data_IF_952041989836
#
_entry.id   IF_952041989836
#
_cell.length_a   1.000
_cell.length_b   1.000
_cell.length_c   1.000
_cell.angle_alpha   90.00
_cell.angle_beta   90.00
_cell.angle_gamma   90.00
#
_symmetry.space_group_name_H-M   'P 1'
#
loop_
_entity.id
_entity.type
_entity.pdbx_description
1 polymer ?
#
# COMPACT_ATOMS: atom_id res chain seq x y z
N UNK A 1 12.81 18.92 -1.05
CA UNK A 1 10.83 19.69 -1.40
C UNK A 1 10.58 19.69 -3.03
N UNK A 2 11.48 19.94 -3.48
CA UNK A 2 10.89 19.95 -5.48
C UNK A 2 10.41 18.73 -5.84
N UNK A 3 11.41 17.33 -5.59
CA UNK A 3 11.63 15.89 -5.57
C UNK A 3 10.24 15.42 -4.77
N UNK A 4 9.94 15.75 -4.14
CA UNK A 4 8.20 15.02 -3.66
C UNK A 4 7.13 15.97 -3.97
N UNK A 5 7.19 17.09 -3.63
CA UNK A 5 5.95 17.88 -4.48
C UNK A 5 6.08 17.16 -6.55
N UNK A 6 7.17 16.86 -6.96
CA UNK A 6 6.89 16.75 -8.04
C UNK A 6 6.19 15.22 -8.31
N UNK A 7 6.68 14.30 -7.52
CA UNK A 7 5.93 12.97 -7.38
C UNK A 7 4.30 12.77 -7.34
N UNK A 8 4.21 13.91 -6.66
CA UNK A 8 2.81 13.75 -6.10
C UNK A 8 2.35 14.41 -7.20
N UNK A 9 2.22 15.48 -7.91
CA UNK A 9 1.70 16.07 -8.94
C UNK A 9 1.57 15.18 -10.22
N UNK A 10 2.86 14.33 -10.20
CA UNK A 10 2.61 13.73 -11.10
C UNK A 10 1.91 12.40 -10.86
N UNK A 11 1.61 11.71 -9.75
CA UNK A 11 0.71 10.89 -9.42
C UNK A 11 -0.53 11.33 -9.61
N UNK A 12 -0.98 13.00 -8.59
CA UNK A 12 -2.24 12.73 -9.37
C UNK A 12 -2.99 13.20 -10.82
N UNK A 13 -1.80 13.30 -11.30
CA UNK A 13 -2.39 14.25 -12.87
C UNK A 13 -2.44 12.61 -13.76
N UNK A 14 -1.01 11.59 -13.31
CA UNK A 14 -1.43 10.32 -14.44
C UNK A 14 -2.56 9.28 -13.66
N UNK A 15 -3.05 10.06 -12.29
CA UNK A 15 -4.57 8.90 -11.94
C UNK A 15 -6.14 9.42 -11.94
N UNK A 16 -5.71 11.20 -12.39
CA UNK A 16 -6.86 11.84 -13.07
C UNK A 16 -7.12 11.08 -14.22
N UNK A 17 -6.01 10.79 -15.35
CA UNK A 17 -6.63 10.43 -16.54
C UNK A 17 -6.46 9.00 -16.87
N UNK A 18 -6.05 8.10 -15.69
CA UNK A 18 -6.42 6.96 -15.51
C UNK A 18 -7.79 6.44 -15.05
N UNK A 19 -8.19 7.57 -13.97
CA UNK A 19 -9.89 7.56 -13.90
C UNK A 19 -10.94 7.83 -14.91
N UNK A 20 -10.60 9.07 -15.56
CA UNK A 20 -11.48 9.49 -16.98
C UNK A 20 -11.38 8.16 -18.01
N UNK A 21 -10.03 7.74 -18.36
CA UNK A 21 -9.94 6.40 -19.31
C UNK A 21 -10.99 5.47 -18.70
N UNK A 22 -11.11 4.93 -17.35
CA UNK A 22 -11.78 4.09 -16.68
C UNK A 22 -13.10 4.64 -17.30
N UNK A 23 -13.29 5.91 -16.69
CA UNK A 23 -15.33 5.89 -17.27
C UNK A 23 -15.68 5.44 -18.31
N UNK A 24 -14.92 6.43 -19.51
CA UNK A 24 -15.34 6.32 -21.08
C UNK A 24 -15.08 4.51 -21.08
N UNK A 25 -14.28 3.77 -20.60
CA UNK A 25 -14.21 2.63 -21.01
C UNK A 25 -15.16 1.50 -20.60
N UNK A 26 -16.21 2.02 -19.52
CA UNK A 26 -17.40 0.89 -18.59
C UNK A 26 -18.90 1.49 -19.89
N UNK A 27 -18.73 0.44 -20.56
CA UNK A 27 -20.17 0.60 -21.40
C UNK A 27 -21.53 0.61 -20.99
N UNK A 28 -21.87 0.39 -19.61
CA UNK A 28 -23.33 -0.21 -18.90
C UNK A 28 -22.90 0.09 -17.16
N UNK A 29 -22.88 1.39 -16.72
CA UNK A 29 -22.94 1.94 -15.68
C UNK A 29 -23.93 1.27 -14.80
N UNK A 30 -25.15 0.94 -15.01
CA UNK A 30 -26.36 0.34 -14.27
C UNK A 30 -25.83 -1.20 -13.91
N UNK A 31 -25.19 -2.16 -14.97
CA UNK A 31 -25.09 -3.39 -14.33
C UNK A 31 -24.00 -3.56 -13.91
N UNK A 32 -22.58 -2.66 -13.49
CA UNK A 32 -21.90 -2.57 -12.86
C UNK A 32 -22.19 -1.99 -11.46
N UNK A 33 -23.11 -1.47 -11.31
CA UNK A 33 -24.22 -0.72 -10.06
C UNK A 33 -24.57 -1.95 -8.92
N UNK A 34 -25.13 -3.02 -10.04
CA UNK A 34 -25.99 -3.73 -9.80
C UNK A 34 -25.00 -5.17 -9.29
N UNK A 35 -24.37 -5.30 -9.99
CA UNK A 35 -23.26 -6.61 -9.41
C UNK A 35 -22.13 -6.19 -8.23
N UNK A 36 -22.13 -4.76 -8.55
CA UNK A 36 -20.64 -4.35 -7.32
C UNK A 36 -21.84 -4.39 -5.46
N UNK A 37 -22.98 -4.98 -5.60
CA UNK A 37 -23.74 -5.20 -4.05
C UNK A 37 -23.28 -5.88 -3.21
N UNK A 38 -22.10 -6.94 -4.20
CA UNK A 38 -21.58 -8.30 -2.88
C UNK A 38 -20.31 -8.06 -2.82
N UNK A 39 -19.51 -7.16 -3.58
CA UNK A 39 -18.08 -7.32 -3.74
C UNK A 39 -17.20 -6.25 -3.75
N UNK A 40 -16.82 -5.44 -2.51
CA UNK A 40 -15.98 -4.63 -2.43
C UNK A 40 -14.38 -4.62 -2.69
N UNK A 41 -14.36 -5.35 -3.55
CA UNK A 41 -12.67 -5.29 -3.88
C UNK A 41 -12.83 -4.80 -5.11
N UNK A 42 -11.60 -3.86 -5.30
CA UNK A 42 -10.96 -2.53 -5.54
C UNK A 42 -10.17 -3.43 -6.99
N UNK A 43 -10.34 -4.90 -7.21
CA UNK A 43 -10.16 -5.59 -8.75
C UNK A 43 -11.35 -5.67 -9.45
N UNK A 44 -12.01 -4.55 -9.80
CA UNK A 44 -12.36 -4.49 -10.71
C UNK A 44 -12.06 -3.76 -11.61
N UNK A 45 -10.85 -3.65 -12.08
CA UNK A 45 -9.91 -3.94 -13.47
C UNK A 45 -9.93 -5.27 -14.10
N UNK A 46 -9.59 -6.13 -12.87
CA UNK A 46 -9.31 -7.49 -13.57
C UNK A 46 -10.96 -8.03 -14.24
N UNK A 47 -11.85 -7.82 -13.14
CA UNK A 47 -13.24 -8.10 -14.10
C UNK A 47 -13.51 -7.34 -15.16
N UNK A 48 -13.46 -6.18 -15.35
CA UNK A 48 -13.88 -5.33 -16.60
C UNK A 48 -13.10 -6.63 -17.45
N UNK A 49 -11.57 -6.56 -17.49
CA UNK A 49 -11.24 -7.23 -18.62
C UNK A 49 -11.52 -8.48 -18.91
N UNK A 50 -12.18 -9.78 -17.89
CA UNK A 50 -12.72 -10.17 -18.09
C UNK A 50 -14.55 -10.96 -18.73
N UNK A 51 -14.96 -9.48 -18.28
CA UNK A 51 -16.07 -9.14 -19.34
C UNK A 51 -16.29 -8.92 -20.56
N UNK A 52 -15.35 -9.25 -21.30
CA UNK A 52 -15.38 -9.08 -22.59
C UNK A 52 -15.38 -7.67 -23.41
N UNK A 53 -15.32 -6.30 -22.70
CA UNK A 53 -15.17 -5.43 -23.22
C UNK A 53 -13.88 -4.81 -23.75
N UNK A 54 -12.57 -5.68 -23.47
CA UNK A 54 -11.17 -5.23 -24.09
C UNK A 54 -10.16 -6.77 -24.98
N UNK A 55 -10.08 -6.01 -26.18
CA UNK A 55 -9.04 -7.73 -26.39
C UNK A 55 -8.24 -7.92 -25.37
N UNK A 56 -8.10 -9.17 -25.37
CA UNK A 56 -7.60 -9.68 -24.31
C UNK A 56 -5.79 -9.88 -24.24
N UNK A 57 -5.15 -9.22 -25.36
CA UNK A 57 -3.72 -8.94 -25.17
C UNK A 57 -3.42 -7.43 -24.18
N UNK A 58 -4.75 -6.85 -24.40
CA UNK A 58 -4.51 -5.79 -23.66
C UNK A 58 -4.60 -5.46 -21.82
N UNK A 59 -5.52 -6.85 -22.19
CA UNK A 59 -6.25 -6.97 -20.55
C UNK A 59 -5.15 -8.06 -19.91
N UNK A 60 -4.15 -8.46 -20.98
CA UNK A 60 -2.86 -9.08 -19.88
C UNK A 60 -2.00 -8.02 -19.72
N UNK A 61 -1.68 -7.26 -20.78
CA UNK A 61 -0.46 -6.22 -20.52
C UNK A 61 -1.01 -5.78 -19.23
N UNK A 62 -1.69 -5.28 -18.93
CA UNK A 62 -2.53 -4.24 -18.14
C UNK A 62 -2.56 -5.33 -16.51
N UNK A 63 -2.76 -6.07 -16.40
CA UNK A 63 -2.75 -6.90 -15.61
C UNK A 63 -1.34 -6.87 -15.18
N UNK A 64 -0.44 -7.58 -16.29
CA UNK A 64 1.08 -7.88 -15.51
C UNK A 64 1.42 -6.74 -15.38
N UNK A 65 1.21 -5.28 -15.70
CA UNK A 65 2.07 -4.16 -15.62
C UNK A 65 1.42 -3.94 -13.91
N UNK A 66 0.56 -4.34 -13.85
CA UNK A 66 -0.09 -4.07 -12.13
C UNK A 66 0.50 -4.96 -11.09
N UNK A 67 0.38 -5.82 -11.79
CA UNK A 67 1.14 -7.06 -10.73
C UNK A 67 2.83 -6.66 -10.74
N UNK A 68 3.34 -6.26 -11.65
CA UNK A 68 4.74 -5.57 -11.36
C UNK A 68 4.94 -4.41 -10.52
N UNK A 69 4.07 -3.82 -10.73
CA UNK A 69 3.76 -2.07 -9.74
C UNK A 69 3.50 -2.92 -8.50
N UNK A 70 2.27 -3.43 -7.82
CA UNK A 70 2.26 -3.88 -6.78
C UNK A 70 3.56 -4.64 -6.06
N UNK A 71 4.36 -5.28 -6.73
CA UNK A 71 5.67 -5.90 -6.23
C UNK A 71 6.74 -4.97 -6.11
N UNK A 72 7.09 -4.08 -6.56
CA UNK A 72 7.91 -2.69 -6.42
C UNK A 72 7.30 -1.97 -5.12
N UNK A 73 6.10 -1.38 -5.00
CA UNK A 73 5.63 -1.37 -4.45
C UNK A 73 5.99 -1.86 -2.83
N UNK A 74 5.25 -2.70 -2.54
CA UNK A 74 5.19 -3.83 -1.40
C UNK A 74 6.43 -4.03 -0.99
N UNK A 75 8.14 -3.80 -1.96
CA UNK A 75 9.69 -3.85 -1.55
C UNK A 75 9.65 -2.70 -1.02
N UNK A 76 9.40 -1.56 -1.55
CA UNK A 76 9.62 -0.22 -1.22
C UNK A 76 9.22 0.00 0.27
N UNK A 77 7.99 -0.17 0.58
CA UNK A 77 7.30 -0.45 1.71
C UNK A 77 7.61 -0.97 2.86
N UNK A 78 8.20 -2.30 2.80
CA UNK A 78 8.77 -3.05 3.84
C UNK A 78 10.49 -2.36 3.68
N UNK A 79 10.30 -1.82 3.34
CA UNK A 79 12.01 -1.46 3.07
C UNK A 79 12.13 0.16 3.68
N UNK A 80 11.23 0.97 3.93
CA UNK A 80 11.14 2.05 4.63
C UNK A 80 10.33 1.71 6.01
N UNK A 81 9.61 0.69 6.03
CA UNK A 81 9.24 0.35 7.50
C UNK A 81 10.06 -0.21 8.33
N UNK A 82 10.93 -0.96 7.90
CA UNK A 82 12.62 -1.93 8.58
C UNK A 82 13.36 -0.28 9.05
N UNK A 83 13.63 0.74 8.36
CA UNK A 83 14.34 1.42 8.49
C UNK A 83 13.80 2.24 9.28
N UNK A 84 12.70 3.00 9.79
CA UNK A 84 11.56 3.65 10.63
C UNK A 84 12.10 2.20 12.10
N UNK A 85 11.56 1.31 11.91
CA UNK A 85 11.61 0.54 13.15
C UNK A 85 13.09 0.41 13.76
N UNK A 86 13.98 0.28 12.71
CA UNK A 86 15.50 0.13 13.53
C UNK A 86 15.68 1.73 14.42
N UNK A 87 15.77 2.83 13.74
CA UNK A 87 15.60 4.15 14.46
C UNK A 87 14.82 3.87 15.60
N UNK A 88 13.95 3.46 15.87
CA UNK A 88 12.58 2.99 17.12
C UNK A 88 13.93 2.12 17.97
N UNK A 89 13.94 0.81 17.59
CA UNK A 89 14.58 -0.20 18.33
C UNK A 89 16.02 0.45 18.89
N UNK A 90 16.60 1.33 18.11
CA UNK A 90 17.99 2.09 18.28
C UNK A 90 18.01 3.14 19.59
N UNK A 91 16.83 3.68 19.32
CA UNK A 91 15.96 4.63 20.71
C UNK A 91 15.89 3.94 21.98
N UNK A 92 15.71 2.59 22.08
CA UNK A 92 15.46 1.79 23.04
C UNK A 92 13.92 1.54 23.55
N UNK A 93 12.85 2.06 22.10
CA UNK A 93 11.53 2.77 22.67
C UNK A 93 10.86 0.50 22.61
N UNK A 94 11.37 -0.49 22.44
CA UNK A 94 11.27 -1.83 22.04
C UNK A 94 12.02 -2.72 23.18
N UNK A 95 10.89 -3.85 24.36
CA UNK A 95 11.52 -4.61 25.27
C UNK A 95 12.34 -5.37 24.15
N UNK A 96 13.63 -5.67 24.31
CA UNK A 96 14.31 -6.95 23.08
C UNK A 96 15.02 -6.07 22.31
N UNK A 97 15.00 -4.70 22.64
CA UNK A 97 15.63 -3.86 21.08
C UNK A 97 16.83 -4.31 20.81
N UNK A 98 18.09 -5.33 21.85
CA UNK A 98 19.26 -5.70 21.09
C UNK A 98 19.19 -6.80 20.65
N UNK A 99 18.35 -7.61 19.97
CA UNK A 99 18.18 -8.01 19.11
C UNK A 99 17.63 -7.37 17.66
N UNK A 100 16.60 -6.46 18.05
CA UNK A 100 16.31 -5.80 16.47
C UNK A 100 17.47 -5.04 16.20
N UNK A 101 18.22 -4.96 16.72
CA UNK A 101 19.32 -3.87 16.66
C UNK A 101 20.55 -4.50 15.52
N UNK A 102 19.92 -6.04 15.52
CA UNK A 102 21.10 -6.70 14.66
C UNK A 102 21.66 -6.35 13.56
N UNK A 103 22.57 -5.66 12.93
CA UNK A 103 23.08 -5.58 11.51
C UNK A 103 24.07 -6.18 10.98
N UNK A 104 23.54 -6.84 9.64
CA UNK A 104 24.44 -7.53 8.72
C UNK A 104 25.73 -6.78 8.60
N UNK A 105 26.86 -7.66 9.03
CA UNK A 105 27.79 -6.34 8.30
C UNK A 105 28.68 -6.03 6.80
N UNK A 106 28.37 -7.39 5.93
CA UNK A 106 28.24 -7.01 4.48
C UNK A 106 27.57 -5.93 3.95
N UNK A 107 25.91 -5.62 4.31
CA UNK A 107 25.57 -5.02 3.28
C UNK A 107 24.65 -3.90 4.42
N UNK A 108 24.63 -3.87 5.62
CA UNK A 108 24.34 -2.41 6.29
C UNK A 108 22.81 -2.63 6.40
N UNK A 109 22.42 -3.82 5.91
CA UNK A 109 21.17 -3.71 6.20
C UNK A 109 20.52 -4.24 7.71
N UNK A 110 19.49 -4.11 8.15
CA UNK A 110 18.77 -4.24 9.73
C UNK A 110 18.58 -5.44 9.25
N UNK A 111 19.01 -6.38 9.11
CA UNK A 111 18.02 -7.28 9.39
C UNK A 111 17.49 -8.41 9.81
N UNK A 112 17.51 -7.77 11.25
CA UNK A 112 16.59 -8.50 12.70
C UNK A 112 15.30 -7.79 12.42
N UNK A 113 15.65 -6.45 12.22
CA UNK A 113 14.24 -5.70 11.88
C UNK A 113 13.44 -6.06 10.91
N UNK A 114 14.26 -6.61 9.62
CA UNK A 114 13.71 -6.55 8.49
C UNK A 114 12.59 -7.84 8.91
N UNK A 115 13.54 -8.93 9.28
CA UNK A 115 12.59 -10.43 9.52
C UNK A 115 11.25 -10.52 10.31
N UNK A 116 11.39 -9.35 11.61
CA UNK A 116 10.58 -9.17 12.44
C UNK A 116 9.14 -8.64 11.62
N UNK A 117 9.08 -7.72 10.73
CA UNK A 117 8.33 -6.94 9.91
C UNK A 117 7.97 -7.71 8.74
N UNK A 118 8.48 -8.88 8.33
CA UNK A 118 8.13 -9.45 7.34
C UNK A 118 7.26 -10.77 8.24
N UNK A 119 7.93 -11.17 8.97
CA UNK A 119 6.76 -12.47 9.69
C UNK A 119 5.47 -11.15 10.75
N UNK A 120 5.35 -10.60 10.87
CA UNK A 120 4.26 -9.65 11.12
C UNK A 120 3.04 -9.53 9.81
N UNK A 121 3.88 -9.38 9.04
CA UNK A 121 3.05 -9.31 7.93
C UNK A 121 3.00 -9.85 6.91
N UNK A 122 3.48 -11.30 6.76
CA UNK A 122 3.40 -12.22 6.13
C UNK A 122 1.94 -12.92 7.82
N UNK A 123 1.84 -12.74 8.66
CA UNK A 123 1.00 -12.88 9.69
C UNK A 123 -0.62 -12.66 9.75
N UNK A 124 -0.15 -11.47 9.06
CA UNK A 124 -1.53 -10.35 8.70
C UNK A 124 -2.38 -11.32 7.49
N UNK A 125 -1.03 -10.93 6.69
CA UNK A 125 -1.99 -11.86 5.20
C UNK A 125 -2.32 -12.74 5.36
N UNK A 126 -1.55 -13.91 6.28
CA UNK A 126 -2.65 -15.22 6.52
C UNK A 126 -3.81 -14.97 7.17
N UNK A 127 -4.29 -14.01 7.79
CA UNK A 127 -5.45 -14.21 8.80
C UNK A 127 -6.63 -13.26 7.58
N UNK A 128 -6.28 -13.15 6.45
CA UNK A 128 -7.46 -12.94 5.27
C UNK A 128 -7.85 -14.05 4.81
N UNK A 129 -7.59 -15.37 5.09
CA UNK A 129 -7.63 -16.83 4.74
C UNK A 129 -9.17 -17.14 5.84
N UNK A 130 -9.07 -16.61 6.92
CA UNK A 130 -9.96 -16.61 8.07
C UNK A 130 -11.27 -15.76 7.96
N UNK A 131 -10.72 -14.49 7.90
CA UNK A 131 -11.82 -13.60 7.93
C UNK A 131 -11.38 -12.43 7.29
N UNK A 132 -12.47 -11.81 6.07
CA UNK A 132 -11.62 -11.10 5.77
C UNK A 132 -12.80 -9.35 5.85
N UNK A 133 -13.37 -9.48 7.15
CA UNK A 133 -14.33 -8.38 7.88
C UNK A 133 -13.21 -8.11 8.46
N UNK A 134 -12.61 -8.70 9.52
CA UNK A 134 -11.82 -8.33 10.69
C UNK A 134 -10.18 -7.60 9.77
N UNK A 135 -9.64 -8.24 8.44
CA UNK A 135 -8.75 -7.55 7.80
C UNK A 135 -9.13 -6.28 7.59
N UNK A 136 -10.28 -6.07 6.87
CA UNK A 136 -10.90 -5.13 6.84
C UNK A 136 -11.05 -3.43 7.51
N UNK A 137 -11.32 -4.03 8.88
CA UNK A 137 -11.33 -3.16 10.19
C UNK A 137 -9.89 -2.86 10.73
N UNK A 138 -8.68 -3.85 10.22
CA UNK A 138 -7.70 -3.64 10.51
C UNK A 138 -6.79 -2.35 9.38
N UNK A 139 -7.28 -2.87 8.35
CA UNK A 139 -6.57 -1.63 7.56
C UNK A 139 -7.56 -0.21 7.21
N UNK A 140 -8.31 -0.26 7.49
CA UNK A 140 -9.25 1.13 7.47
C UNK A 140 -8.58 1.80 9.45
N UNK A 141 -8.03 0.83 10.39
CA UNK A 141 -7.74 1.13 11.68
C UNK A 141 -6.30 1.67 11.47
N UNK A 142 -5.64 1.13 10.47
CA UNK A 142 -4.11 1.43 9.84
C UNK A 142 -3.99 3.05 9.13
N UNK A 143 -5.40 3.21 8.28
CA UNK A 143 -5.82 4.42 7.65
C UNK A 143 -5.48 5.54 8.26
N UNK A 144 -6.48 5.14 9.36
CA UNK A 144 -6.71 6.40 10.13
C UNK A 144 -5.30 6.61 11.03
N UNK A 145 -5.16 5.59 11.46
CA UNK A 145 -3.19 5.98 12.33
C UNK A 145 -2.51 6.72 11.31
N UNK A 146 -2.45 6.46 10.03
CA UNK A 146 -1.15 7.10 9.01
C UNK A 146 -2.38 9.00 8.99
N UNK A 147 -3.15 9.15 8.89
CA UNK A 147 -3.88 10.59 8.77
C UNK A 147 -3.31 11.10 10.09
N UNK A 148 -3.47 10.71 11.21
CA UNK A 148 -3.10 11.17 12.39
C UNK A 148 -1.76 11.35 12.70
N UNK A 149 -0.72 10.45 11.96
CA UNK A 149 0.48 10.68 12.08
C UNK A 149 1.44 11.94 11.25
N UNK A 150 0.37 11.93 9.92
CA UNK A 150 0.49 13.31 9.28
C UNK A 150 0.15 14.56 9.49
N UNK A 151 -0.93 14.35 10.94
CA UNK A 151 -1.17 15.66 12.08
C UNK A 151 -0.28 15.92 12.63
N UNK A 152 0.41 15.39 13.55
CA UNK A 152 1.75 15.63 14.22
C UNK A 152 2.43 16.34 13.86
N UNK A 153 3.30 15.99 12.83
CA UNK A 153 4.11 17.46 12.19
C UNK A 153 3.76 18.44 12.01
N UNK A 154 2.32 18.92 11.83
CA UNK A 154 1.88 20.00 11.52
C UNK A 154 0.98 20.77 12.28
N UNK A 155 0.74 20.22 13.69
CA UNK A 155 0.82 20.40 15.43
C UNK A 155 1.95 21.45 15.73
N UNK A 156 3.23 20.19 15.62
CA UNK A 156 4.12 20.92 16.72
C UNK A 156 4.89 22.08 15.55
N UNK A 157 4.37 22.32 14.00
CA UNK A 157 4.94 23.61 13.67
C UNK A 157 4.15 24.88 13.19
N UNK A 158 2.49 24.53 14.16
CA UNK A 158 1.64 25.67 14.32
C UNK A 158 1.55 25.72 16.44
N UNK A 159 2.45 25.26 16.95
CA UNK A 159 2.63 25.73 18.50
C UNK A 159 4.00 26.25 18.43
N UNK A 160 4.79 25.79 17.18
CA UNK A 160 6.27 26.40 17.54
C UNK A 160 6.66 27.72 17.02
N UNK A 161 5.45 28.35 16.37
CA UNK A 161 5.74 29.45 15.75
C UNK A 161 4.53 29.99 16.49
#
# INVERSE_FOLDING_TARGET
PRSLVGTCLCGAIVGFIYLLALLFAIPNVDKFLKDNKENDDSMNLIIATYQGVIPNRIATMLTTLLVVNLYFGGISSITVTSRIFFSMARDGAFPYSHYLRWIYEGTKIPMGTLIFICVIHSTLLSFQLISTTAVTAFLSISTFCLQISYLIPILFRCTIS
#
